data_IF_615314761905
#
_entry.id   IF_615314761905
#
_cell.length_a   1.000
_cell.length_b   1.000
_cell.length_c   1.000
_cell.angle_alpha   90.00
_cell.angle_beta   90.00
_cell.angle_gamma   90.00
#
_symmetry.space_group_name_H-M   'P 1'
#
loop_
_entity.id
_entity.type
_entity.pdbx_description
1 polymer ?
#
# COMPACT_ATOMS: atom_id res chain seq x y z
N UNK A 1 14.12 -2.53 11.43
CA UNK A 1 14.44 -2.71 12.29
C UNK A 1 15.35 -4.13 12.40
N UNK A 2 16.17 -3.86 13.18
CA UNK A 2 17.06 -5.08 12.89
C UNK A 2 16.92 -5.73 13.89
N UNK A 3 16.56 -7.40 13.18
CA UNK A 3 16.06 -8.28 14.04
C UNK A 3 17.46 -9.63 14.22
N UNK A 4 18.14 -9.39 14.98
CA UNK A 4 18.82 -10.86 14.98
C UNK A 4 18.27 -12.48 15.41
N UNK A 5 19.19 -13.13 14.59
CA UNK A 5 18.55 -14.36 14.70
C UNK A 5 18.47 -14.86 16.26
N UNK A 6 19.44 -14.47 16.52
CA UNK A 6 20.06 -14.71 17.97
C UNK A 6 18.99 -14.61 19.09
N UNK A 7 18.28 -13.54 19.32
CA UNK A 7 17.07 -12.62 19.63
C UNK A 7 15.85 -13.41 20.19
N UNK A 8 15.70 -14.33 18.46
CA UNK A 8 14.73 -15.72 18.27
C UNK A 8 14.85 -16.68 19.48
N UNK A 9 15.74 -16.79 19.58
CA UNK A 9 16.46 -18.59 20.67
C UNK A 9 15.39 -18.10 22.25
N UNK A 10 15.31 -19.50 22.40
CA UNK A 10 14.65 -18.97 23.83
C UNK A 10 15.76 -19.15 24.50
N UNK A 11 15.52 -18.57 25.88
CA UNK A 11 16.39 -17.87 26.63
C UNK A 11 17.36 -18.55 27.42
N UNK A 12 17.75 -20.18 27.48
CA UNK A 12 18.20 -21.13 27.60
C UNK A 12 19.25 -21.69 26.86
N UNK A 13 19.25 -21.43 25.56
CA UNK A 13 20.03 -21.36 24.84
C UNK A 13 20.94 -20.64 23.94
N UNK A 14 21.14 -19.36 24.69
CA UNK A 14 21.88 -18.45 24.21
C UNK A 14 23.51 -18.52 25.02
N UNK A 15 24.69 -18.84 24.46
CA UNK A 15 25.40 -19.02 25.34
C UNK A 15 26.30 -20.25 24.90
N UNK A 16 25.80 -20.72 24.08
CA UNK A 16 26.62 -21.97 23.43
C UNK A 16 27.43 -21.69 21.66
N UNK A 17 28.68 -21.60 22.03
CA UNK A 17 29.70 -21.43 21.07
C UNK A 17 29.18 -21.76 19.57
N UNK A 18 28.45 -23.39 19.52
CA UNK A 18 28.24 -23.40 18.02
C UNK A 18 27.04 -22.33 17.66
N UNK A 19 25.86 -22.62 18.35
CA UNK A 19 24.32 -22.12 18.47
C UNK A 19 24.93 -20.38 17.83
N UNK A 20 25.62 -20.40 18.34
CA UNK A 20 26.36 -18.40 18.39
C UNK A 20 26.84 -18.26 16.75
N UNK A 21 27.64 -19.24 16.65
CA UNK A 21 28.36 -19.49 15.05
C UNK A 21 26.94 -20.20 13.70
N UNK A 22 26.29 -20.72 14.20
CA UNK A 22 25.05 -21.19 13.55
C UNK A 22 24.44 -19.89 13.08
N UNK A 23 23.82 -18.99 13.99
CA UNK A 23 22.79 -17.84 14.18
C UNK A 23 23.86 -16.53 13.54
N UNK A 24 25.34 -16.65 13.79
CA UNK A 24 26.22 -15.24 12.67
C UNK A 24 25.82 -16.22 11.15
N UNK A 25 26.49 -17.08 10.90
CA UNK A 25 26.29 -17.75 9.45
C UNK A 25 25.21 -17.33 8.58
N UNK A 26 24.21 -17.61 9.57
CA UNK A 26 23.01 -17.71 9.11
C UNK A 26 22.23 -16.34 8.81
N UNK A 27 22.67 -15.19 9.67
CA UNK A 27 22.12 -13.78 9.79
C UNK A 27 21.75 -13.10 8.66
N UNK A 28 22.69 -13.17 7.67
CA UNK A 28 22.81 -12.22 6.25
C UNK A 28 21.81 -13.19 5.56
N UNK A 29 21.33 -14.49 5.43
CA UNK A 29 19.58 -14.71 5.16
C UNK A 29 19.05 -14.19 5.46
N UNK A 30 18.49 -14.03 6.61
CA UNK A 30 17.45 -13.56 7.34
C UNK A 30 17.73 -11.95 7.12
N UNK A 31 18.60 -11.19 7.17
CA UNK A 31 17.94 -10.13 6.85
C UNK A 31 17.50 -9.50 5.43
N UNK A 32 17.83 -10.64 4.24
CA UNK A 32 17.79 -10.54 3.26
C UNK A 32 15.98 -10.69 2.95
N UNK A 33 15.60 -11.90 3.91
CA UNK A 33 14.24 -12.20 4.06
C UNK A 33 13.47 -11.13 4.32
N UNK A 34 13.43 -10.45 5.56
CA UNK A 34 13.52 -9.24 6.28
C UNK A 34 12.82 -8.32 5.46
N UNK A 35 14.06 -7.88 4.94
CA UNK A 35 14.18 -6.52 3.43
C UNK A 35 12.87 -7.38 2.33
N UNK A 36 12.71 -7.98 2.11
CA UNK A 36 11.87 -8.65 0.90
C UNK A 36 10.01 -8.99 1.58
N UNK A 37 10.93 -9.51 3.00
CA UNK A 37 8.82 -8.54 3.69
C UNK A 37 8.66 -7.45 3.63
N UNK A 38 9.83 -6.54 4.17
CA UNK A 38 9.28 -4.90 4.08
C UNK A 38 8.82 -4.76 2.91
N UNK A 39 10.03 -4.88 1.62
CA UNK A 39 9.26 -4.46 0.37
C UNK A 39 7.68 -5.03 -0.01
N UNK A 40 7.88 -6.03 0.15
CA UNK A 40 6.44 -6.60 -0.09
C UNK A 40 5.22 -6.46 0.64
N UNK A 41 5.29 -5.44 1.77
CA UNK A 41 4.43 -5.23 2.46
C UNK A 41 4.21 -3.80 2.28
N UNK A 42 5.32 -2.72 1.81
CA UNK A 42 5.21 -1.63 0.88
C UNK A 42 4.24 -1.94 -0.28
N UNK A 43 4.53 -3.08 -0.93
CA UNK A 43 3.97 -3.24 -2.36
C UNK A 43 2.64 -3.61 -2.28
N UNK A 44 1.75 -4.16 -1.38
CA UNK A 44 0.33 -4.65 -1.29
C UNK A 44 -0.11 -3.23 -0.97
N UNK A 45 0.34 -2.09 -0.50
CA UNK A 45 -0.33 -1.19 -0.13
C UNK A 45 -0.17 0.36 -1.43
N UNK A 46 -1.41 0.61 -1.92
CA UNK A 46 -1.58 1.16 -2.97
C UNK A 46 -0.55 2.34 -3.03
N UNK A 47 -0.63 3.40 -2.31
CA UNK A 47 -0.18 4.52 -1.74
C UNK A 47 1.83 4.38 -1.58
N UNK A 48 1.89 3.23 -1.16
CA UNK A 48 3.57 2.81 -1.09
C UNK A 48 3.99 2.02 -2.12
N UNK A 49 3.13 1.83 -3.19
CA UNK A 49 3.23 0.42 -4.21
C UNK A 49 4.03 1.20 -5.59
N UNK A 50 5.42 0.68 -5.51
CA UNK A 50 6.47 0.82 -6.87
C UNK A 50 5.44 0.49 -7.95
N UNK A 51 6.59 0.37 -9.14
CA UNK A 51 6.67 -0.63 -10.16
C UNK A 51 5.30 -1.99 -10.39
N UNK A 52 6.56 -3.01 -9.43
CA UNK A 52 6.07 -4.26 -9.49
C UNK A 52 4.94 -4.21 -8.40
N UNK A 53 4.49 -3.54 -7.53
CA UNK A 53 3.32 -3.34 -6.69
C UNK A 53 1.91 -3.10 -7.65
N UNK A 54 2.58 -1.87 -8.69
CA UNK A 54 1.66 -1.33 -9.19
C UNK A 54 1.07 -2.15 -10.20
N UNK A 55 2.02 -2.59 -11.05
CA UNK A 55 1.48 -4.14 -11.89
C UNK A 55 0.63 -5.13 -11.70
N UNK A 56 1.24 -5.57 -10.32
CA UNK A 56 0.08 -6.70 -9.62
C UNK A 56 -1.49 -6.19 -9.57
N UNK A 57 -1.67 -4.79 -8.78
CA UNK A 57 -3.17 -4.54 -8.78
C UNK A 57 -3.47 -4.28 -9.90
N UNK A 58 -2.50 -3.35 -11.05
CA UNK A 58 -3.27 -3.62 -12.26
C UNK A 58 -3.83 -4.67 -13.01
N UNK A 59 -3.21 -5.68 -12.86
CA UNK A 59 -3.34 -7.40 -13.17
C UNK A 59 -4.64 -7.38 -12.61
N UNK A 60 -4.66 -7.60 -11.73
CA UNK A 60 -6.11 -7.54 -10.54
C UNK A 60 -7.27 -7.24 -10.67
N UNK A 61 -6.96 -5.80 -10.54
CA UNK A 61 -8.11 -5.31 -11.57
C UNK A 61 -8.52 -4.78 -12.97
N UNK A 62 -7.65 -5.49 -14.04
CA UNK A 62 -7.65 -5.94 -15.19
C UNK A 62 -7.60 -4.41 -15.96
N UNK A 63 -6.52 -3.52 -15.11
CA UNK A 63 -6.00 -2.27 -15.99
C UNK A 63 -5.11 -2.35 -17.03
N UNK A 64 -5.18 -1.71 -17.30
CA UNK A 64 -3.44 -1.52 -18.21
C UNK A 64 -2.59 -0.16 -17.77
N UNK A 65 -1.51 -0.69 -17.68
CA UNK A 65 -0.58 0.35 -17.08
C UNK A 65 -0.43 1.60 -17.90
N UNK A 66 -0.40 2.77 -17.57
CA UNK A 66 -0.96 4.07 -18.46
C UNK A 66 -0.18 5.10 -17.39
N UNK A 67 0.39 6.05 -18.01
CA UNK A 67 1.40 6.87 -17.39
C UNK A 67 2.82 7.06 -16.38
N UNK A 68 2.49 7.65 -15.38
CA UNK A 68 3.73 7.41 -14.32
C UNK A 68 3.49 6.97 -13.42
N UNK A 69 4.07 6.90 -12.34
CA UNK A 69 3.35 5.63 -10.92
C UNK A 69 2.22 6.30 -10.25
N UNK A 70 2.68 8.05 -10.03
CA UNK A 70 1.39 8.56 -9.72
C UNK A 70 -0.11 8.47 -10.20
N UNK A 71 0.11 8.78 -11.38
CA UNK A 71 -1.14 8.47 -12.26
C UNK A 71 -1.68 6.64 -12.30
N UNK A 72 -0.62 6.12 -12.57
CA UNK A 72 -0.80 5.03 -12.07
C UNK A 72 -1.92 4.63 -10.80
N UNK A 73 -1.24 4.65 -9.90
CA UNK A 73 -1.69 4.78 -8.22
C UNK A 73 -3.33 5.58 -8.00
N UNK A 74 -3.19 6.62 -9.00
CA UNK A 74 -4.64 7.30 -8.86
C UNK A 74 -5.75 6.13 -9.79
N UNK A 75 -5.26 5.93 -10.69
CA UNK A 75 -6.03 5.21 -11.43
C UNK A 75 -6.56 3.79 -10.66
N UNK A 76 -5.91 3.16 -10.30
CA UNK A 76 -5.80 1.80 -8.99
C UNK A 76 -7.21 1.93 -8.04
N UNK A 77 -6.72 3.38 -7.25
CA UNK A 77 -7.86 3.97 -6.18
C UNK A 77 -9.16 4.22 -6.79
N UNK A 78 -8.98 4.96 -7.89
CA UNK A 78 -10.31 5.17 -8.42
C UNK A 78 -11.31 3.95 -8.85
N UNK A 79 -10.33 2.94 -9.64
CA UNK A 79 -11.39 1.84 -9.82
C UNK A 79 -11.12 1.17 -8.18
N UNK A 80 -11.16 0.60 -7.04
CA UNK A 80 -11.13 0.72 -6.11
C UNK A 80 -12.22 1.12 -5.22
N UNK A 81 -12.35 2.55 -5.39
CA UNK A 81 -13.54 3.43 -5.50
C UNK A 81 -14.75 3.24 -6.00
N UNK A 82 -14.83 3.14 -6.54
CA UNK A 82 -15.85 3.29 -7.73
C UNK A 82 -17.34 2.13 -7.72
N UNK A 83 -16.69 0.83 -6.88
CA UNK A 83 -18.04 0.52 -5.97
C UNK A 83 -18.62 0.58 -4.93
N UNK A 84 -18.19 1.73 -4.51
CA UNK A 84 -19.28 2.54 -3.32
C UNK A 84 -20.62 3.47 -3.45
N UNK A 85 -21.49 3.45 -2.61
CA UNK A 85 -22.73 4.31 -3.02
C UNK A 85 -22.25 5.28 -2.66
N UNK A 86 -22.52 6.10 -3.81
CA UNK A 86 -22.36 8.00 -4.00
C UNK A 86 -23.30 8.16 -3.25
N UNK A 87 -22.58 8.72 -2.30
CA UNK A 87 -23.17 9.61 -1.37
C UNK A 87 -22.64 11.41 -1.32
N UNK A 88 -23.31 12.52 -1.27
CA UNK A 88 -22.63 13.41 -1.28
C UNK A 88 -21.85 13.70 -0.72
N UNK A 89 -21.05 13.65 0.36
CA UNK A 89 -20.48 13.88 1.08
C UNK A 89 -19.00 12.90 0.93
N UNK A 90 -19.16 11.20 0.45
CA UNK A 90 -18.41 11.08 -0.10
C UNK A 90 -17.76 11.69 -1.87
N UNK A 91 -18.79 11.96 -2.66
CA UNK A 91 -18.77 12.83 -3.41
C UNK A 91 -17.60 14.29 -3.35
N UNK A 92 -17.82 14.83 -2.42
CA UNK A 92 -16.91 16.09 -1.71
C UNK A 92 -15.66 15.15 -2.03
N UNK A 93 -15.61 14.66 -0.56
CA UNK A 93 -14.16 14.54 -0.30
C UNK A 93 -13.44 13.74 -1.28
N UNK A 94 -13.96 13.01 -2.32
CA UNK A 94 -13.08 12.83 -3.71
C UNK A 94 -12.61 13.43 -4.42
N UNK A 95 -13.81 14.80 -4.78
CA UNK A 95 -13.51 15.75 -5.29
C UNK A 95 -12.47 16.51 -4.82
N UNK A 96 -12.22 16.78 -3.56
CA UNK A 96 -11.47 17.29 -2.76
C UNK A 96 -9.96 16.79 -3.15
N UNK A 97 -9.71 15.45 -2.81
CA UNK A 97 -8.65 14.75 -2.84
C UNK A 97 -7.90 14.68 -4.38
N UNK A 98 -9.02 15.03 -5.45
CA UNK A 98 -7.93 15.24 -6.96
C UNK A 98 -8.38 16.68 -7.06
N UNK A 99 -9.21 17.48 -6.87
CA UNK A 99 -9.01 19.00 -6.98
C UNK A 99 -8.56 19.84 -5.95
N UNK A 100 -8.39 19.30 -5.19
CA UNK A 100 -8.45 20.50 -3.91
C UNK A 100 -9.32 20.90 -3.72
N UNK A 101 -9.62 22.70 -3.63
CA UNK A 101 -10.49 22.99 -2.54
C UNK A 101 -11.97 23.04 -3.81
N UNK A 102 -12.94 22.13 -3.30
CA UNK A 102 -14.58 22.07 -3.99
C UNK A 102 -15.63 22.72 -3.07
N UNK A 103 -16.55 23.06 -3.59
CA UNK A 103 -17.26 22.94 -3.10
C UNK A 103 -18.72 22.42 -4.38
N UNK A 104 -19.26 21.07 -2.90
CA UNK A 104 -20.22 20.63 -3.76
C UNK A 104 -21.70 20.53 -3.30
N UNK A 105 -22.64 21.40 -3.99
CA UNK A 105 -23.84 21.54 -3.84
C UNK A 105 -25.00 20.73 -4.46
N UNK A 106 -26.06 20.61 -3.82
CA UNK A 106 -27.16 19.65 -4.05
C UNK A 106 -28.42 20.52 -4.37
N UNK A 107 -29.69 20.50 -5.45
CA UNK A 107 -30.71 21.01 -5.32
C UNK A 107 -31.57 20.00 -5.53
N UNK A 108 -32.34 19.30 -4.70
CA UNK A 108 -33.11 17.96 -4.78
C UNK A 108 -34.34 18.63 -5.67
N UNK A 109 -34.71 19.90 -5.83
CA UNK A 109 -35.92 20.40 -6.47
C UNK A 109 -35.69 20.19 -7.93
N UNK A 110 -34.79 20.31 -8.61
CA UNK A 110 -34.36 20.76 -9.62
C UNK A 110 -33.44 19.41 -10.44
N UNK A 111 -33.16 18.53 -9.39
CA UNK A 111 -32.62 17.19 -9.45
C UNK A 111 -30.56 17.73 -10.11
N UNK A 112 -30.34 18.56 -9.41
CA UNK A 112 -29.08 19.41 -9.75
C UNK A 112 -27.98 19.31 -9.02
N UNK A 113 -26.44 19.29 -9.43
CA UNK A 113 -25.29 18.82 -8.58
C UNK A 113 -24.41 19.59 -9.34
N UNK A 114 -24.19 20.66 -8.31
CA UNK A 114 -22.93 22.26 -8.84
C UNK A 114 -21.91 21.49 -7.99
N UNK A 115 -20.40 21.40 -8.60
CA UNK A 115 -19.55 21.74 -8.60
C UNK A 115 -18.56 23.01 -8.51
N UNK A 116 -18.23 23.63 -7.81
CA UNK A 116 -17.46 25.01 -7.83
C UNK A 116 -16.26 24.82 -7.42
#
# INVERSE_FOLDING_TARGET
MERKLIDCLPPALPGTAELEGICRGEQPQFEIIWMRIDRLLRELYVPSAEAEGLARWEETLGLSPDGDAEERRKQILLTLVGERPYTIEWLRGYLESILGDVRVSESADDFLLTIE
#
